data_IF_901214786118
#
_entry.id   IF_901214786118
#
_cell.length_a   1.000
_cell.length_b   1.000
_cell.length_c   1.000
_cell.angle_alpha   90.00
_cell.angle_beta   90.00
_cell.angle_gamma   90.00
#
_symmetry.space_group_name_H-M   'P 1'
#
loop_
_entity.id
_entity.type
_entity.pdbx_description
1 polymer ?
#
# COMPACT_ATOMS: atom_id res chain seq x y z
N UNK A 1 -27.80 -7.00 -16.26
CA UNK A 1 -26.70 -6.78 -17.58
C UNK A 1 -25.61 -5.45 -17.34
N UNK A 2 -24.63 -6.12 -16.47
CA UNK A 2 -23.57 -6.52 -17.18
C UNK A 2 -22.69 -5.88 -18.12
N UNK A 3 -21.59 -5.17 -17.19
CA UNK A 3 -20.58 -4.80 -17.91
C UNK A 3 -19.90 -4.69 -16.72
N UNK A 4 -19.04 -5.98 -16.27
CA UNK A 4 -17.55 -6.08 -15.28
C UNK A 4 -16.69 -5.26 -16.41
N UNK A 5 -16.39 -4.19 -16.04
CA UNK A 5 -15.15 -4.05 -17.07
C UNK A 5 -13.89 -4.60 -16.61
N UNK A 6 -13.17 -4.94 -17.63
CA UNK A 6 -11.96 -5.76 -17.43
C UNK A 6 -10.71 -4.49 -16.75
N UNK A 7 -10.69 -4.71 -15.21
CA UNK A 7 -9.35 -3.82 -15.21
C UNK A 7 -7.97 -4.21 -15.55
N UNK A 8 -7.70 -3.81 -16.49
CA UNK A 8 -6.02 -4.07 -16.27
C UNK A 8 -5.56 -4.02 -15.73
N UNK A 9 -4.98 -4.77 -14.81
CA UNK A 9 -4.11 -5.32 -14.08
C UNK A 9 -2.68 -5.11 -14.31
N UNK A 10 -2.08 -3.80 -15.06
CA UNK A 10 -1.02 -3.63 -16.00
C UNK A 10 -1.58 -2.24 -15.79
N UNK A 11 -0.27 -1.46 -15.01
CA UNK A 11 -0.19 -0.84 -14.37
C UNK A 11 1.03 -0.45 -13.44
N UNK A 12 2.37 -1.58 -13.68
CA UNK A 12 3.59 -0.90 -13.30
C UNK A 12 3.84 0.06 -14.30
N UNK A 13 3.66 0.98 -13.31
CA UNK A 13 4.42 2.29 -13.89
C UNK A 13 5.93 2.41 -13.54
N UNK A 14 6.61 1.75 -14.18
CA UNK A 14 7.91 1.69 -14.11
C UNK A 14 8.47 2.94 -14.86
N UNK A 15 8.27 4.09 -13.89
CA UNK A 15 8.51 5.57 -14.27
C UNK A 15 8.80 6.01 -13.12
N UNK A 16 9.86 6.12 -12.26
CA UNK A 16 10.36 6.59 -11.24
C UNK A 16 11.70 6.08 -11.59
N UNK A 17 12.61 6.99 -12.43
CA UNK A 17 14.11 6.54 -12.30
C UNK A 17 14.70 6.79 -10.49
N UNK A 18 14.87 5.33 -10.26
CA UNK A 18 15.87 5.28 -8.84
C UNK A 18 16.83 6.10 -8.72
N UNK A 19 17.06 6.96 -7.69
CA UNK A 19 19.26 6.97 -7.54
C UNK A 19 19.51 5.86 -7.95
N UNK A 20 20.58 6.04 -8.58
CA UNK A 20 21.83 4.97 -8.73
C UNK A 20 22.58 5.36 -6.61
N UNK A 21 22.21 3.66 -6.46
CA UNK A 21 22.69 3.53 -4.98
C UNK A 21 24.76 3.25 -5.66
N UNK A 22 25.81 4.05 -5.36
CA UNK A 22 26.77 3.62 -5.88
C UNK A 22 27.24 3.13 -5.06
N UNK A 23 28.16 1.94 -5.45
CA UNK A 23 28.77 0.53 -3.99
C UNK A 23 30.48 1.41 -4.26
N UNK A 24 29.51 2.28 -2.94
CA UNK A 24 31.38 2.63 -1.72
C UNK A 24 31.54 1.39 -1.07
N UNK A 25 32.75 0.97 -1.30
CA UNK A 25 33.98 -0.28 -0.91
C UNK A 25 34.43 0.02 0.61
N UNK A 26 33.93 -0.66 1.66
CA UNK A 26 34.42 -0.37 3.08
C UNK A 26 35.72 0.04 2.96
N UNK A 27 35.87 1.30 4.28
CA UNK A 27 36.73 1.33 4.74
C UNK A 27 36.04 1.81 6.17
N UNK A 28 37.21 1.42 6.72
CA UNK A 28 36.64 1.43 8.71
C UNK A 28 37.29 2.65 9.10
N UNK A 29 36.53 3.87 9.53
CA UNK A 29 36.67 4.70 10.19
C UNK A 29 35.86 5.02 11.64
N UNK A 30 36.23 4.53 12.41
CA UNK A 30 35.87 5.23 14.00
C UNK A 30 35.98 6.56 13.89
N UNK A 31 34.82 7.32 13.79
CA UNK A 31 34.91 8.59 13.93
C UNK A 31 32.98 9.21 13.88
N UNK A 32 32.87 9.58 15.51
CA UNK A 32 31.20 10.03 15.95
C UNK A 32 31.32 11.71 15.26
N UNK A 33 31.09 11.47 13.71
CA UNK A 33 31.17 13.05 13.36
C UNK A 33 29.35 13.40 13.88
N UNK A 34 29.45 14.50 14.69
CA UNK A 34 28.27 15.09 14.61
C UNK A 34 28.04 15.96 13.37
N UNK A 35 27.02 15.16 12.30
CA UNK A 35 26.30 15.88 11.56
C UNK A 35 25.40 17.11 11.79
N UNK A 36 26.25 17.96 11.67
CA UNK A 36 26.20 19.57 11.93
C UNK A 36 24.66 19.48 11.16
N UNK A 37 23.48 19.55 11.68
CA UNK A 37 22.62 20.00 11.05
C UNK A 37 22.69 21.04 10.14
N UNK A 38 23.17 20.95 8.69
CA UNK A 38 22.57 21.88 8.03
C UNK A 38 21.36 23.06 8.38
N UNK A 39 21.53 24.39 8.49
CA UNK A 39 20.76 25.25 9.41
C UNK A 39 19.80 25.39 7.67
N UNK A 40 18.59 24.83 7.95
CA UNK A 40 17.56 25.60 6.66
C UNK A 40 17.42 26.50 6.54
N UNK A 41 17.88 28.04 5.77
CA UNK A 41 17.96 28.86 5.31
C UNK A 41 15.81 29.59 5.51
N UNK A 42 15.46 30.35 6.37
CA UNK A 42 14.38 30.80 6.68
C UNK A 42 13.69 31.46 4.85
N UNK A 43 12.69 30.81 4.24
CA UNK A 43 11.78 31.16 3.41
C UNK A 43 10.61 31.26 3.40
N UNK A 44 9.85 32.33 3.94
CA UNK A 44 8.67 32.30 4.11
C UNK A 44 7.65 32.69 2.75
N UNK A 45 6.72 32.13 2.75
CA UNK A 45 5.85 32.33 1.56
C UNK A 45 4.92 33.69 1.45
N UNK A 46 5.58 34.27 0.94
CA UNK A 46 4.70 35.95 0.85
C UNK A 46 3.57 35.88 0.26
N UNK A 47 2.94 36.76 0.25
CA UNK A 47 1.60 37.30 -0.08
C UNK A 47 1.30 37.51 -1.95
N UNK A 48 2.65 38.21 -2.21
CA UNK A 48 3.06 37.93 -3.89
C UNK A 48 3.11 36.86 -4.44
N UNK A 49 4.13 35.78 -3.79
CA UNK A 49 4.42 34.89 -4.39
C UNK A 49 2.98 33.86 -4.29
N UNK A 50 2.18 33.73 -3.30
CA UNK A 50 0.79 33.26 -3.41
C UNK A 50 0.41 33.74 -4.59
N UNK A 51 -0.60 35.21 -4.17
CA UNK A 51 -0.77 35.72 -5.70
C UNK A 51 -0.36 35.16 -7.28
N UNK A 52 0.80 35.18 -7.77
CA UNK A 52 1.18 34.46 -8.73
C UNK A 52 1.16 32.65 -9.05
N UNK A 53 0.72 32.26 -8.00
CA UNK A 53 0.36 30.63 -7.95
C UNK A 53 -0.91 30.62 -7.68
N UNK A 54 -1.27 31.77 -7.55
CA UNK A 54 -3.10 31.21 -7.27
C UNK A 54 -4.05 31.04 -8.46
N UNK A 55 -4.86 30.25 -8.80
CA UNK A 55 -5.46 29.62 -9.94
C UNK A 55 -6.80 29.27 -9.48
N UNK A 56 -7.78 29.24 -10.93
CA UNK A 56 -8.68 28.56 -10.71
C UNK A 56 -10.30 29.31 -10.24
N UNK A 57 -10.32 30.46 -10.73
CA UNK A 57 -11.52 31.54 -10.05
C UNK A 57 -13.07 30.50 -10.25
N UNK A 58 -13.79 30.27 -8.90
CA UNK A 58 -14.61 29.71 -8.50
C UNK A 58 -15.53 30.66 -7.47
N UNK A 59 -16.82 30.24 -7.51
CA UNK A 59 -17.74 31.23 -7.16
C UNK A 59 -17.53 30.36 -5.59
N UNK A 60 -17.75 30.87 -4.41
CA UNK A 60 -18.14 30.87 -3.26
C UNK A 60 -19.29 30.74 -2.76
N UNK A 61 -19.16 29.76 -1.58
CA UNK A 61 -20.70 28.75 -1.19
C UNK A 61 -22.11 30.20 -1.14
N UNK A 62 -21.80 31.57 -1.26
CA UNK A 62 -23.06 32.38 -1.12
C UNK A 62 -23.25 32.39 -2.73
N UNK A 63 -22.64 31.94 -4.05
CA UNK A 63 -22.87 32.44 -4.81
C UNK A 63 -22.22 34.26 -5.60
N UNK A 64 -22.32 34.90 -5.00
CA UNK A 64 -22.45 36.47 -4.91
C UNK A 64 -20.59 37.01 -5.14
N UNK A 65 -19.79 35.94 -4.69
CA UNK A 65 -18.31 36.07 -5.03
C UNK A 65 -17.76 35.38 -5.51
N UNK A 66 -16.27 35.59 -6.13
CA UNK A 66 -15.45 34.60 -6.42
C UNK A 66 -14.20 35.00 -5.41
N UNK A 67 -13.62 33.52 -5.75
CA UNK A 67 -11.97 33.53 -4.92
C UNK A 67 -11.40 31.99 -5.83
N UNK A 68 -9.99 32.47 -6.40
CA UNK A 68 -9.05 31.38 -6.15
C UNK A 68 -9.19 30.46 -5.10
N UNK A 69 -9.20 29.54 -6.02
CA UNK A 69 -9.44 28.19 -5.21
C UNK A 69 -8.68 26.74 -5.47
N UNK A 70 -7.52 27.10 -6.35
CA UNK A 70 -6.41 26.12 -6.51
C UNK A 70 -5.14 27.13 -6.34
N UNK A 71 -4.05 26.75 -5.61
CA UNK A 71 -2.72 26.97 -5.45
C UNK A 71 -1.30 25.82 -5.06
N UNK A 72 -0.39 26.03 -5.92
CA UNK A 72 0.03 25.47 -6.68
C UNK A 72 1.52 26.40 -6.61
N UNK A 73 2.52 25.72 -5.35
CA UNK A 73 3.50 26.56 -4.94
C UNK A 73 4.56 24.98 -4.57
N UNK A 74 5.17 24.89 -5.70
CA UNK A 74 5.96 23.65 -5.77
C UNK A 74 7.66 24.58 -6.20
N UNK A 75 8.53 23.68 -5.52
CA UNK A 75 9.99 23.84 -5.71
C UNK A 75 10.28 25.03 -5.60
N UNK A 76 10.25 25.56 -4.19
CA UNK A 76 10.15 27.50 -3.64
C UNK A 76 11.05 27.10 -2.44
N UNK A 77 11.53 26.18 -1.98
CA UNK A 77 12.23 26.40 -0.59
C UNK A 77 11.94 26.94 0.20
N UNK A 78 10.37 26.38 -0.07
CA UNK A 78 9.87 27.52 1.16
C UNK A 78 9.99 26.41 2.81
N UNK A 79 9.95 27.36 3.70
CA UNK A 79 10.18 26.75 5.12
C UNK A 79 8.97 27.44 6.39
N UNK A 80 8.04 28.10 5.77
CA UNK A 80 6.59 28.95 6.29
C UNK A 80 5.43 29.10 5.70
N UNK A 81 4.68 28.26 5.91
CA UNK A 81 3.30 28.77 5.04
C UNK A 81 2.20 29.72 5.98
N UNK A 82 2.46 30.20 6.84
CA UNK A 82 1.74 30.79 8.12
C UNK A 82 0.74 31.72 6.98
N UNK A 83 0.99 32.49 6.24
CA UNK A 83 -0.02 33.08 5.31
C UNK A 83 -1.09 32.47 4.46
N UNK A 84 -1.16 31.76 4.27
CA UNK A 84 -2.21 30.74 4.19
C UNK A 84 -3.30 30.34 4.65
N UNK A 85 -3.12 30.56 6.13
CA UNK A 85 -4.07 31.16 6.78
C UNK A 85 -5.35 32.08 6.67
N UNK A 86 -4.99 32.53 6.12
CA UNK A 86 -6.01 33.86 5.31
C UNK A 86 -6.68 33.20 4.18
N UNK A 87 -6.64 32.47 3.60
CA UNK A 87 -6.98 31.87 2.20
C UNK A 87 -7.83 31.07 2.14
N UNK A 88 -8.95 31.11 3.06
CA UNK A 88 -9.99 29.99 3.69
C UNK A 88 -10.55 29.48 2.68
N UNK A 89 -10.65 29.54 0.98
CA UNK A 89 -11.54 29.35 -0.05
C UNK A 89 -10.62 28.37 -1.05
N UNK A 90 -9.09 27.78 -0.37
CA UNK A 90 -8.56 27.23 -1.01
C UNK A 90 -8.74 26.02 -1.10
N UNK A 91 -8.86 25.27 -1.91
CA UNK A 91 -9.67 23.75 -2.10
C UNK A 91 -8.84 22.30 -3.15
N UNK A 92 -7.50 22.83 -3.75
CA UNK A 92 -6.58 22.19 -3.95
C UNK A 92 -5.27 22.74 -4.00
N UNK A 93 -4.89 22.39 -2.97
CA UNK A 93 -3.18 23.07 -2.16
C UNK A 93 -2.17 21.86 -2.75
N UNK A 94 -0.98 22.62 -3.65
CA UNK A 94 0.48 21.31 -3.65
C UNK A 94 1.61 22.22 -3.32
N UNK A 95 1.61 22.63 -2.29
CA UNK A 95 3.12 22.19 -1.19
C UNK A 95 4.18 21.70 -1.73
N UNK A 96 4.24 20.57 -2.47
CA UNK A 96 5.12 19.50 -2.86
C UNK A 96 6.53 20.33 -3.51
N UNK A 97 7.62 19.90 -2.82
CA UNK A 97 9.05 19.84 -3.38
C UNK A 97 9.48 21.10 -2.21
N UNK A 98 9.29 21.30 -0.98
CA UNK A 98 9.72 22.29 -0.29
C UNK A 98 10.40 22.04 1.05
N UNK A 99 10.82 22.98 2.05
CA UNK A 99 11.03 22.23 3.07
C UNK A 99 10.45 22.63 4.08
N UNK A 100 9.07 22.33 4.25
CA UNK A 100 8.12 22.62 5.17
C UNK A 100 8.34 21.19 6.18
N UNK A 101 8.09 22.05 7.62
CA UNK A 101 8.09 21.18 8.45
C UNK A 101 7.06 20.90 9.68
N UNK A 102 6.16 22.56 9.42
CA UNK A 102 4.95 22.63 9.82
C UNK A 102 3.47 22.53 8.67
N UNK A 103 2.29 22.28 8.99
CA UNK A 103 0.90 22.28 8.10
C UNK A 103 0.31 23.15 8.75
N UNK A 104 0.21 23.19 10.01
CA UNK A 104 -0.86 23.54 11.06
C UNK A 104 -1.38 24.50 10.56
N UNK A 105 -1.13 25.48 9.41
CA UNK A 105 -1.99 26.81 9.26
C UNK A 105 -2.99 26.29 7.69
N UNK A 106 -2.48 25.10 7.56
CA UNK A 106 -3.31 24.79 6.55
C UNK A 106 -5.14 24.02 7.54
N UNK A 107 -5.17 23.96 8.95
CA UNK A 107 -6.16 23.55 9.67
C UNK A 107 -7.31 24.58 9.06
N UNK A 108 -7.20 25.76 9.09
CA UNK A 108 -7.86 26.82 8.42
C UNK A 108 -8.46 26.55 7.12
N UNK A 109 -8.09 25.78 6.59
CA UNK A 109 -8.62 26.02 4.84
C UNK A 109 -9.78 24.03 5.16
N UNK A 110 -11.12 24.81 6.07
CA UNK A 110 -11.79 23.95 5.91
C UNK A 110 -12.65 23.37 4.38
N UNK A 111 -12.71 23.88 3.28
CA UNK A 111 -13.35 23.76 2.52
C UNK A 111 -12.17 22.43 1.50
N UNK A 112 -11.16 22.13 1.68
CA UNK A 112 -9.98 21.75 1.26
C UNK A 112 -10.26 20.11 0.63
N UNK A 113 -10.01 20.14 -0.69
CA UNK A 113 -10.52 18.72 -1.02
C UNK A 113 -9.38 17.85 -1.35
N UNK A 114 -8.42 18.78 -1.94
CA UNK A 114 -6.93 17.92 -2.29
C UNK A 114 -5.73 18.71 -1.61
N UNK A 115 -4.61 17.57 -1.10
CA UNK A 115 -3.32 18.13 -0.46
C UNK A 115 -2.05 17.87 -1.33
N UNK A 116 -1.54 18.08 -1.51
CA UNK A 116 -0.37 17.18 -1.71
C UNK A 116 0.97 18.30 -0.97
N UNK A 117 1.85 17.46 -0.15
CA UNK A 117 2.85 17.54 0.42
C UNK A 117 4.05 17.33 0.17
N UNK A 118 4.16 16.44 -0.94
CA UNK A 118 5.33 15.51 -1.22
C UNK A 118 6.84 16.21 -0.90
N UNK A 119 7.99 15.25 -0.69
CA UNK A 119 8.96 15.92 -0.70
C UNK A 119 9.34 17.12 -0.02
N UNK A 120 8.99 16.94 1.39
CA UNK A 120 9.36 18.35 2.39
C UNK A 120 9.67 17.52 3.17
N UNK A 121 10.04 17.93 4.99
CA UNK A 121 10.59 17.71 5.91
C UNK A 121 9.74 17.40 7.13
N UNK A 122 8.08 16.73 6.67
CA UNK A 122 7.22 16.48 8.04
C UNK A 122 7.50 15.24 8.69
N UNK A 123 7.24 15.29 9.87
CA UNK A 123 7.77 14.99 10.60
C UNK A 123 6.32 13.92 10.89
N UNK A 124 5.06 14.53 10.87
CA UNK A 124 3.60 14.21 11.00
C UNK A 124 2.62 15.07 10.13
N UNK A 125 1.88 14.01 9.66
CA UNK A 125 1.02 14.36 8.74
C UNK A 125 -0.30 14.84 9.52
N UNK A 126 -0.32 15.10 10.84
CA UNK A 126 -1.39 16.04 11.80
C UNK A 126 -2.13 17.05 11.35
N UNK A 127 -3.72 16.95 11.36
CA UNK A 127 -4.27 18.03 10.86
C UNK A 127 -5.37 18.35 11.63
N UNK A 128 -6.04 19.07 12.10
CA UNK A 128 -7.48 19.13 12.33
C UNK A 128 -8.58 18.53 11.36
N UNK A 129 -9.57 18.01 11.94
CA UNK A 129 -10.74 16.79 10.83
C UNK A 129 -10.85 17.88 9.76
N UNK A 130 -10.49 18.02 8.78
CA UNK A 130 -11.12 18.27 7.14
C UNK A 130 -12.19 17.82 6.86
N UNK A 131 -13.01 18.30 6.96
CA UNK A 131 -14.55 17.71 6.34
C UNK A 131 -14.56 17.55 4.84
N UNK A 132 -13.92 17.57 3.73
CA UNK A 132 -14.09 17.71 2.76
C UNK A 132 -12.98 17.16 1.97
N UNK A 133 -12.07 16.97 2.77
CA UNK A 133 -10.61 16.38 2.01
C UNK A 133 -10.75 14.81 1.88
N UNK A 134 -10.55 15.02 -0.20
CA UNK A 134 -10.75 13.78 -0.60
C UNK A 134 -8.97 12.86 -0.75
N UNK A 135 -8.46 13.93 -1.23
CA UNK A 135 -7.29 13.19 -1.58
C UNK A 135 -6.25 13.68 -0.83
N UNK A 136 -5.04 13.14 -0.43
CA UNK A 136 -3.91 13.90 0.34
C UNK A 136 -2.30 13.00 0.32
N UNK A 137 -1.70 13.76 -0.34
CA UNK A 137 -0.62 12.85 0.04
C UNK A 137 1.04 13.34 0.36
N UNK A 138 1.54 12.88 1.37
CA UNK A 138 2.64 13.18 2.23
C UNK A 138 4.29 12.18 1.61
N UNK A 139 3.90 11.95 0.72
CA UNK A 139 4.85 11.02 0.29
C UNK A 139 6.63 12.00 0.20
N UNK A 140 7.67 10.77 0.37
CA UNK A 140 8.92 11.33 0.38
C UNK A 140 9.16 12.46 2.03
N UNK A 141 8.60 12.18 2.79
CA UNK A 141 9.00 12.66 4.17
C UNK A 141 9.58 12.07 4.81
N UNK A 142 9.47 12.55 6.14
CA UNK A 142 9.95 12.47 7.70
C UNK A 142 8.88 11.43 8.29
N UNK A 143 8.02 11.44 8.21
CA UNK A 143 6.65 11.08 9.06
C UNK A 143 6.88 9.26 9.77
N UNK A 144 7.07 9.76 10.80
CA UNK A 144 6.85 7.95 11.84
C UNK A 144 5.58 7.72 12.54
N UNK A 145 4.79 8.70 12.30
CA UNK A 145 3.20 8.32 12.54
C UNK A 145 2.10 8.68 11.95
N UNK A 146 0.72 7.67 11.86
CA UNK A 146 0.36 8.00 11.38
C UNK A 146 -1.12 8.56 12.06
N UNK A 147 -0.81 9.34 13.19
CA UNK A 147 -1.66 9.74 14.43
C UNK A 147 -2.05 11.31 13.62
N UNK A 148 -3.38 11.35 13.72
CA UNK A 148 -3.69 12.56 13.39
C UNK A 148 -4.66 13.11 12.28
N UNK A 149 -4.41 11.74 11.19
CA UNK A 149 -4.94 11.90 9.76
C UNK A 149 -6.85 11.29 10.07
N UNK A 150 -7.39 12.45 10.31
CA UNK A 150 -8.70 11.99 10.80
C UNK A 150 -9.80 12.82 9.47
N UNK A 151 -9.93 12.04 8.55
CA UNK A 151 -10.61 13.00 7.48
C UNK A 151 -11.81 11.88 6.83
N UNK A 152 -13.22 12.48 7.46
CA UNK A 152 -13.96 11.15 6.93
C UNK A 152 -14.69 11.03 5.45
N UNK A 153 -13.97 12.57 4.50
CA UNK A 153 -14.61 11.87 3.12
C UNK A 153 -12.93 11.80 2.50
N UNK A 154 -11.92 10.94 3.45
CA UNK A 154 -10.78 11.29 2.42
C UNK A 154 -10.85 9.72 2.00
N UNK A 155 -10.59 10.06 0.30
CA UNK A 155 -10.50 8.84 -0.52
C UNK A 155 -9.39 7.88 -0.83
N UNK A 156 -8.34 8.80 -0.34
CA UNK A 156 -7.09 7.93 -1.19
C UNK A 156 -6.09 9.10 -0.21
N UNK A 157 -5.00 8.24 0.30
CA UNK A 157 -3.58 8.60 1.23
C UNK A 157 -2.59 8.32 0.57
N UNK A 158 -1.38 9.01 0.49
CA UNK A 158 -0.57 8.69 0.49
C UNK A 158 0.55 9.29 1.25
N UNK A 159 1.25 8.15 1.56
CA UNK A 159 2.34 8.35 2.67
C UNK A 159 3.63 7.02 2.42
N UNK A 160 3.75 7.44 1.19
CA UNK A 160 4.70 6.22 0.68
C UNK A 160 6.12 7.04 1.14
N UNK A 161 7.21 6.31 1.44
CA UNK A 161 8.65 6.69 1.28
C UNK A 161 8.54 7.97 2.62
N UNK A 162 8.24 7.20 3.98
CA UNK A 162 8.52 7.74 4.86
C UNK A 162 8.98 6.47 6.72
N UNK A 163 9.17 7.40 7.57
CA UNK A 163 9.72 6.56 8.13
C UNK A 163 8.81 5.89 8.88
N UNK A 164 7.08 5.23 8.53
CA UNK A 164 6.38 4.67 9.32
C UNK A 164 7.43 3.16 9.90
N UNK A 165 7.54 2.85 10.90
CA UNK A 165 7.51 1.88 11.40
C UNK A 165 6.55 0.61 12.10
N UNK A 166 5.52 1.33 12.81
CA UNK A 166 4.41 0.76 13.17
C UNK A 166 2.90 1.47 13.04
N UNK A 167 1.69 0.50 12.46
CA UNK A 167 0.55 1.45 12.17
C UNK A 167 0.11 1.62 13.30
N UNK A 168 -0.55 2.66 13.08
CA UNK A 168 -2.09 3.34 14.85
C UNK A 168 -1.90 4.93 13.99
N UNK A 169 -3.25 5.05 14.76
CA UNK A 169 -4.30 6.07 14.57
C UNK A 169 -5.16 6.53 13.59
N UNK A 170 -4.95 5.63 12.90
CA UNK A 170 -5.97 5.62 11.86
C UNK A 170 -6.87 4.93 12.03
N UNK A 171 -7.94 5.49 12.35
CA UNK A 171 -9.59 5.43 12.73
C UNK A 171 -10.37 5.30 11.90
N UNK A 172 -11.11 3.23 11.68
CA UNK A 172 -11.76 3.41 10.61
C UNK A 172 -13.45 4.47 10.86
N UNK A 173 -13.64 4.94 12.13
CA UNK A 173 -14.58 5.33 12.31
C UNK A 173 -14.62 7.22 11.72
N UNK A 174 -13.22 7.47 11.38
CA UNK A 174 -12.70 8.95 11.18
C UNK A 174 -12.52 8.84 9.18
N UNK A 175 -12.22 7.55 8.64
CA UNK A 175 -11.41 7.30 7.70
C UNK A 175 -12.80 6.50 6.85
N UNK A 176 -14.04 6.25 6.56
CA UNK A 176 -15.19 5.59 6.41
C UNK A 176 -15.41 5.94 4.79
N UNK A 177 -14.43 6.23 4.07
CA UNK A 177 -14.51 6.53 3.03
C UNK A 177 -13.02 6.59 2.21
N UNK A 178 -12.01 5.64 2.95
CA UNK A 178 -10.19 5.42 2.75
C UNK A 178 -10.63 4.13 1.48
N UNK A 179 -10.39 4.21 0.47
CA UNK A 179 -10.24 3.31 -0.97
C UNK A 179 -9.21 2.52 -1.06
N UNK A 180 -8.21 3.88 -0.72
CA UNK A 180 -6.71 3.50 -1.34
C UNK A 180 -5.68 4.18 -0.12
N UNK A 181 -4.63 3.28 -0.15
CA UNK A 181 -3.64 3.33 1.39
C UNK A 181 -2.20 2.85 0.94
N UNK A 182 -1.22 3.74 0.33
CA UNK A 182 0.09 4.02 0.09
C UNK A 182 0.76 4.13 0.68
N UNK A 183 1.49 3.24 1.61
CA UNK A 183 2.72 2.93 2.87
C UNK A 183 3.82 2.25 2.04
N UNK A 184 4.57 2.58 0.51
CA UNK A 184 5.42 2.03 -0.22
C UNK A 184 6.55 2.63 0.40
N UNK A 185 7.89 1.78 0.70
CA UNK A 185 8.71 2.84 1.40
C UNK A 185 8.90 3.29 2.51
N UNK A 186 8.59 1.95 3.46
CA UNK A 186 8.53 2.55 4.76
C UNK A 186 9.23 1.45 5.60
N UNK A 187 8.97 1.66 6.79
CA UNK A 187 9.88 0.67 8.19
C UNK A 187 9.10 -0.36 8.82
N UNK A 188 7.56 -0.67 8.04
CA UNK A 188 7.03 -1.65 8.64
C UNK A 188 7.48 -2.99 8.21
N UNK A 189 7.05 -3.64 9.79
CA UNK A 189 7.67 -5.44 10.14
C UNK A 189 6.09 -6.38 9.66
N UNK A 190 4.89 -5.89 10.60
CA UNK A 190 3.99 -6.54 9.96
C UNK A 190 2.84 -5.35 9.30
N UNK A 191 1.82 -6.20 8.67
CA UNK A 191 0.83 -5.40 8.53
C UNK A 191 -0.40 -4.98 9.42
N UNK A 192 0.25 -5.62 11.05
CA UNK A 192 -0.95 -5.70 12.03
C UNK A 192 -1.28 -4.04 12.21
N UNK A 193 -2.43 -3.44 12.87
CA UNK A 193 -2.98 -2.10 13.18
C UNK A 193 -3.63 -1.45 11.51
N UNK A 194 -3.41 -2.40 10.19
CA UNK A 194 -4.32 -1.99 9.41
C UNK A 194 -5.67 -2.08 9.55
N UNK A 195 -6.25 -1.29 10.05
CA UNK A 195 -8.12 -1.51 10.00
C UNK A 195 -9.12 -0.88 9.40
N UNK A 196 -8.67 -0.69 8.08
CA UNK A 196 -9.53 0.40 7.38
C UNK A 196 -10.87 -0.92 6.50
N UNK A 197 -11.72 -0.74 7.01
CA UNK A 197 -12.93 -1.72 6.16
C UNK A 197 -12.78 -2.01 4.73
N UNK A 198 -13.32 -0.50 4.64
CA UNK A 198 -13.52 -0.30 2.93
C UNK A 198 -12.64 0.14 2.04
N UNK A 199 -11.32 -0.16 2.86
CA UNK A 199 -10.15 -0.24 1.79
C UNK A 199 -10.26 -1.21 0.88
N UNK A 200 -9.67 -0.75 -0.56
CA UNK A 200 -9.61 -1.66 -2.06
C UNK A 200 -8.55 -1.82 -2.09
N UNK A 201 -7.99 -1.02 -2.28
CA UNK A 201 -5.92 -1.04 -2.96
C UNK A 201 -5.09 -0.49 -1.39
N UNK A 202 -4.04 -1.51 -1.12
CA UNK A 202 -3.11 -1.46 -0.29
C UNK A 202 -1.85 -2.17 -0.64
N UNK A 203 -0.72 -0.74 -0.57
CA UNK A 203 0.82 -1.01 -1.11
C UNK A 203 1.31 -0.49 0.00
N UNK A 204 2.23 -1.62 0.06
CA UNK A 204 3.06 -2.26 1.36
C UNK A 204 4.47 -2.20 0.79
N UNK A 205 4.64 -2.23 -0.68
CA UNK A 205 5.90 -2.84 -1.24
C UNK A 205 7.63 -2.02 -0.77
N UNK A 206 8.44 -2.52 -0.65
CA UNK A 206 9.70 -1.87 0.18
C UNK A 206 9.38 -1.77 1.52
N UNK A 207 8.97 -2.56 2.41
CA UNK A 207 9.18 -2.58 3.71
C UNK A 207 10.06 -3.27 4.35
N UNK A 208 9.56 -4.15 5.13
CA UNK A 208 10.51 -4.80 6.03
C UNK A 208 9.58 -5.56 6.60
N UNK A 209 8.47 -5.85 6.07
CA UNK A 209 7.56 -7.13 6.45
C UNK A 209 7.82 -8.31 6.35
N UNK A 210 7.96 -8.83 7.31
CA UNK A 210 8.07 -10.46 7.69
C UNK A 210 6.51 -11.62 7.84
N UNK A 211 5.46 -10.73 8.21
CA UNK A 211 3.97 -11.55 8.20
C UNK A 211 3.26 -10.34 8.05
N UNK A 212 2.58 -11.36 7.79
CA UNK A 212 0.78 -10.47 7.06
C UNK A 212 0.24 -11.04 8.57
N UNK A 213 -0.91 -10.24 8.86
CA UNK A 213 -1.67 -10.68 9.92
C UNK A 213 -2.45 -9.31 10.05
N UNK A 214 -3.68 -9.02 10.71
CA UNK A 214 -4.85 -8.73 10.60
C UNK A 214 -5.96 -7.70 9.43
N UNK A 215 -4.95 -8.17 8.59
CA UNK A 215 -5.72 -7.53 6.70
C UNK A 215 -7.47 -9.02 6.83
N UNK A 216 -7.49 -10.01 7.25
CA UNK A 216 -8.50 -10.64 7.30
C UNK A 216 -9.99 -9.46 7.73
N UNK A 217 -9.21 -8.69 8.14
CA UNK A 217 -10.75 -7.55 8.30
C UNK A 217 -11.13 -6.47 7.13
N UNK A 218 -10.35 -6.74 6.26
CA UNK A 218 -10.31 -5.70 4.85
C UNK A 218 -11.61 -6.62 4.20
N UNK A 219 -12.14 -6.89 4.16
CA UNK A 219 -13.35 -7.55 3.59
C UNK A 219 -13.40 -7.01 1.59
N UNK A 220 -13.33 -5.72 2.06
CA UNK A 220 -13.82 -4.84 0.46
C UNK A 220 -11.79 -4.81 -0.59
N UNK A 221 -11.08 -5.80 0.14
CA UNK A 221 -9.87 -5.62 0.01
C UNK A 221 -9.85 -6.34 -1.44
N UNK A 222 -9.53 -5.60 -2.55
CA UNK A 222 -9.29 -6.79 -3.90
C UNK A 222 -7.52 -6.81 -4.58
N UNK A 223 -7.09 -5.58 -4.00
CA UNK A 223 -5.58 -5.42 -4.33
C UNK A 223 -4.54 -5.19 -3.03
N UNK A 224 -3.88 -6.15 -3.18
CA UNK A 224 -2.61 -6.30 -2.82
C UNK A 224 -1.53 -6.62 -2.41
N UNK A 225 -0.48 -5.20 -2.54
CA UNK A 225 0.85 -5.01 -3.31
C UNK A 225 1.86 -5.28 -1.99
N UNK A 226 2.68 -6.11 -1.79
CA UNK A 226 3.47 -6.61 -0.69
C UNK A 226 5.21 -6.85 -1.17
N UNK A 227 5.05 -6.53 -2.50
CA UNK A 227 6.35 -7.12 -3.19
C UNK A 227 7.38 -6.37 -2.39
N UNK A 228 9.21 -6.29 -2.49
CA UNK A 228 10.31 -6.37 -2.28
C UNK A 228 9.87 -6.24 -0.11
N UNK A 229 9.86 -7.31 0.43
CA UNK A 229 9.53 -7.34 1.74
C UNK A 229 10.43 -8.89 2.25
N UNK A 230 10.31 -9.44 3.53
CA UNK A 230 10.73 -10.09 3.99
C UNK A 230 10.00 -11.52 4.47
N UNK A 231 8.81 -11.65 3.25
CA UNK A 231 7.78 -12.49 4.09
C UNK A 231 8.39 -14.00 3.57
N UNK A 232 8.66 -15.06 4.99
CA UNK A 232 9.03 -15.91 4.18
C UNK A 232 7.53 -17.18 4.31
N UNK A 233 6.66 -17.01 4.92
CA UNK A 233 5.31 -17.83 4.96
C UNK A 233 4.02 -16.83 4.88
N UNK A 234 3.28 -17.34 3.97
CA UNK A 234 2.34 -17.13 3.62
C UNK A 234 0.97 -17.28 4.52
N UNK A 235 1.06 -16.76 6.13
CA UNK A 235 0.30 -16.78 6.83
C UNK A 235 -0.68 -16.24 7.02
N UNK A 236 -2.21 -15.70 7.25
CA UNK A 236 -2.45 -14.53 7.57
C UNK A 236 -3.72 -14.26 6.37
N UNK A 237 -3.89 -15.15 5.11
CA UNK A 237 -4.86 -14.88 4.49
C UNK A 237 -5.85 -15.75 5.02
N UNK A 238 -7.35 -15.23 4.98
CA UNK A 238 -8.20 -15.88 5.01
C UNK A 238 -9.45 -16.10 4.84
N UNK A 239 -10.66 -16.58 4.12
CA UNK A 239 -11.18 -16.61 3.34
C UNK A 239 -12.17 -15.73 3.82
N UNK A 240 -12.60 -14.85 5.13
CA UNK A 240 -13.03 -13.77 4.76
C UNK A 240 -13.02 -12.60 4.39
N UNK A 241 -11.19 -12.70 3.03
CA UNK A 241 -10.95 -12.11 2.25
C UNK A 241 -11.62 -12.04 0.88
N UNK A 242 -12.84 -11.79 0.89
CA UNK A 242 -13.35 -12.63 -0.17
C UNK A 242 -13.61 -11.84 -1.77
N UNK A 243 -12.92 -10.69 -1.70
CA UNK A 243 -13.15 -9.84 -2.66
C UNK A 243 -11.34 -9.55 -3.59
N UNK A 244 -10.51 -10.21 -2.86
CA UNK A 244 -9.16 -10.35 -3.06
C UNK A 244 -9.08 -11.17 -4.01
N UNK A 245 -8.26 -10.48 -5.20
CA UNK A 245 -8.01 -10.88 -6.48
C UNK A 245 -6.90 -10.76 -6.88
N UNK A 246 -5.92 -9.59 -6.29
CA UNK A 246 -4.73 -9.54 -7.03
C UNK A 246 -3.70 -9.80 -5.68
N UNK A 247 -2.66 -10.02 -5.62
CA UNK A 247 -1.62 -10.11 -4.68
C UNK A 247 -0.64 -10.24 -5.58
N UNK A 248 0.82 -9.66 -4.56
CA UNK A 248 1.85 -9.28 -5.40
C UNK A 248 2.65 -9.11 -4.25
N UNK A 249 3.67 -10.50 -4.07
CA UNK A 249 4.24 -10.83 -3.73
C UNK A 249 6.45 -11.18 -4.17
N UNK A 250 6.19 -10.10 -5.01
CA UNK A 250 7.48 -10.13 -6.11
C UNK A 250 8.56 -9.94 -4.78
N UNK A 251 9.91 -10.37 -5.17
CA UNK A 251 11.03 -10.08 -4.29
C UNK A 251 10.70 -10.49 -2.64
N UNK A 252 10.06 -11.62 -2.20
CA UNK A 252 10.22 -12.04 -1.23
C UNK A 252 10.89 -12.67 -0.75
N UNK A 253 10.77 -13.75 0.37
CA UNK A 253 11.20 -14.83 0.94
C UNK A 253 11.05 -16.29 0.88
N UNK A 254 10.03 -16.40 0.20
CA UNK A 254 9.06 -17.55 0.25
C UNK A 254 9.81 -18.69 -0.41
N UNK A 255 10.53 -19.83 0.30
CA UNK A 255 11.24 -20.69 0.06
C UNK A 255 10.63 -21.96 -0.58
N UNK A 256 9.08 -22.70 -0.04
CA UNK A 256 8.80 -23.58 -0.32
C UNK A 256 6.70 -23.20 -1.23
N UNK A 257 7.24 -23.30 -2.35
CA UNK A 257 5.93 -23.36 -3.21
C UNK A 257 4.34 -23.69 -2.35
N UNK A 258 5.05 -24.74 -1.66
CA UNK A 258 3.69 -25.40 -0.85
C UNK A 258 2.83 -24.17 -0.07
N UNK A 259 4.01 -23.06 0.50
CA UNK A 259 3.21 -22.24 1.56
C UNK A 259 1.93 -21.59 0.36
N UNK A 260 1.70 -21.74 -0.79
CA UNK A 260 0.67 -21.70 -1.82
C UNK A 260 -0.71 -22.17 -1.50
N UNK A 261 -0.39 -23.40 -0.56
CA UNK A 261 -2.24 -24.09 -0.39
C UNK A 261 -2.52 -23.37 0.51
N UNK A 262 -1.88 -22.30 1.68
CA UNK A 262 -2.45 -21.47 2.20
C UNK A 262 -3.21 -20.18 1.56
N UNK A 263 -3.22 -19.96 0.38
CA UNK A 263 -3.76 -19.06 -0.27
C UNK A 263 -5.18 -19.59 -0.82
N UNK A 264 -5.10 -21.14 -0.79
CA UNK A 264 -6.59 -21.75 -1.48
C UNK A 264 -7.77 -21.42 -1.07
N UNK A 265 -7.68 -20.71 0.17
CA UNK A 265 -9.36 -20.27 1.01
C UNK A 265 -9.62 -18.71 0.45
N UNK A 266 -8.56 -18.23 -0.58
CA UNK A 266 -9.42 -16.90 -1.01
C UNK A 266 -9.84 -17.51 -2.27
N UNK A 267 -11.29 -16.65 -2.60
CA UNK A 267 -12.06 -17.27 -3.16
C UNK A 267 -12.23 -17.02 -4.70
N UNK A 268 -11.48 -15.27 -4.74
CA UNK A 268 -11.46 -14.79 -5.72
C UNK A 268 -10.40 -14.02 -6.56
N UNK A 269 -9.00 -14.64 -5.66
CA UNK A 269 -8.20 -14.36 -6.64
C UNK A 269 -7.73 -15.01 -7.87
N UNK A 270 -7.35 -14.36 -8.51
CA UNK A 270 -7.35 -14.32 -9.94
C UNK A 270 -5.59 -14.21 -10.47
N UNK A 271 -4.88 -13.30 -9.46
CA UNK A 271 -3.61 -12.83 -10.10
C UNK A 271 -2.51 -12.98 -8.67
N UNK A 272 -1.66 -13.49 -8.94
CA UNK A 272 -0.28 -13.99 -7.97
C UNK A 272 0.94 -13.82 -8.90
N UNK A 273 1.99 -12.88 -7.73
CA UNK A 273 2.62 -12.67 -8.13
C UNK A 273 3.97 -12.79 -7.04
N UNK A 274 4.84 -13.99 -7.52
CA UNK A 274 5.99 -14.78 -6.54
C UNK A 274 7.30 -14.24 -7.20
N UNK A 275 7.68 -14.12 -8.25
CA UNK A 275 9.23 -14.15 -9.06
C UNK A 275 9.91 -13.24 -8.22
N UNK A 276 11.28 -13.78 -8.19
CA UNK A 276 12.44 -13.36 -7.16
C UNK A 276 12.02 -13.39 -6.21
N UNK A 277 10.92 -14.96 -5.40
CA UNK A 277 10.87 -15.28 -4.67
C UNK A 277 11.76 -16.88 -4.67
N UNK A 278 12.72 -17.75 -3.74
CA UNK A 278 13.43 -19.41 -3.95
C UNK A 278 11.95 -20.26 -4.37
N UNK A 279 10.91 -20.16 -4.14
CA UNK A 279 10.17 -20.77 -4.69
C UNK A 279 9.40 -20.90 -6.30
N UNK A 280 9.74 -19.80 -6.59
CA UNK A 280 9.84 -19.52 -8.39
C UNK A 280 10.84 -20.25 -9.28
N UNK A 281 12.27 -20.51 -8.58
CA UNK A 281 13.42 -21.41 -9.32
C UNK A 281 12.92 -22.79 -8.96
N UNK A 282 11.81 -23.28 -8.10
CA UNK A 282 11.56 -25.44 -8.62
C UNK A 282 10.95 -25.27 -9.48
N UNK A 283 11.04 -26.76 -10.16
CA UNK A 283 10.53 -26.93 -11.63
C UNK A 283 9.24 -27.07 -11.25
N UNK A 284 8.43 -27.85 -10.31
CA UNK A 284 6.71 -27.74 -10.44
C UNK A 284 5.93 -26.51 -10.05
N UNK A 285 7.32 -25.48 -9.72
CA UNK A 285 6.84 -24.53 -9.44
C UNK A 285 5.07 -23.93 -9.96
N UNK A 286 4.67 -24.11 -10.86
CA UNK A 286 3.61 -23.35 -12.14
C UNK A 286 2.47 -24.16 -11.50
N UNK A 287 3.01 -25.64 -11.96
CA UNK A 287 2.47 -26.79 -11.87
C UNK A 287 1.33 -27.07 -10.03
N UNK A 288 2.63 -26.48 -8.86
CA UNK A 288 1.99 -26.77 -7.24
C UNK A 288 1.29 -25.12 -7.35
N UNK A 289 1.24 -24.11 -7.73
CA UNK A 289 0.27 -22.88 -7.73
C UNK A 289 -0.76 -23.30 -8.03
N UNK A 290 -1.08 -23.77 -9.64
CA UNK A 290 -2.45 -24.19 -9.93
C UNK A 290 -3.19 -25.50 -9.46
N UNK A 291 -2.37 -26.15 -8.54
CA UNK A 291 -3.03 -27.51 -8.03
C UNK A 291 -3.36 -26.70 -6.56
N UNK A 292 -2.89 -25.75 -6.12
CA UNK A 292 -3.20 -25.38 -4.49
C UNK A 292 -4.59 -23.99 -4.96
N UNK A 293 -3.99 -23.21 -5.92
CA UNK A 293 -5.09 -22.09 -6.67
C UNK A 293 -5.78 -22.21 -7.60
N UNK A 294 -6.47 -23.19 -7.84
CA UNK A 294 -6.94 -23.64 -9.34
C UNK A 294 -7.54 -22.64 -10.28
N UNK A 295 -8.26 -21.63 -9.38
CA UNK A 295 -8.91 -20.93 -9.84
C UNK A 295 -7.95 -19.16 -10.67
N UNK A 296 -6.77 -19.27 -10.12
CA UNK A 296 -5.63 -18.29 -10.44
C UNK A 296 -5.81 -18.68 -12.31
N UNK A 297 -5.52 -17.16 -12.65
CA UNK A 297 -5.32 -16.83 -13.76
C UNK A 297 -4.50 -16.21 -14.52
N UNK A 298 -3.78 -15.77 -13.81
CA UNK A 298 -2.25 -15.20 -14.54
C UNK A 298 -1.42 -15.45 -12.95
N UNK A 299 -0.15 -15.82 -13.25
CA UNK A 299 1.22 -16.07 -11.96
C UNK A 299 2.12 -15.45 -12.84
N UNK A 300 2.62 -14.93 -12.03
CA UNK A 300 4.29 -14.08 -12.94
C UNK A 300 4.06 -13.42 -13.96
N UNK A 301 2.71 -12.14 -14.10
CA UNK A 301 1.99 -12.01 -15.07
C UNK A 301 1.84 -12.81 -16.24
N UNK A 302 2.20 -13.81 -16.35
CA UNK A 302 1.97 -15.03 -17.24
C UNK A 302 0.76 -15.81 -17.37
N UNK A 303 0.34 -16.02 -18.04
CA UNK A 303 -1.27 -16.66 -18.04
C UNK A 303 -1.18 -18.08 -17.79
N UNK A 304 -1.92 -18.55 -17.55
CA UNK A 304 -2.09 -20.34 -18.01
C UNK A 304 -2.82 -20.70 -18.71
N UNK A 305 -2.06 -21.73 -19.72
CA UNK A 305 -2.68 -21.99 -20.87
C UNK A 305 -3.67 -23.30 -20.49
N UNK A 306 -4.71 -23.98 -21.12
CA UNK A 306 -5.69 -24.89 -21.01
C UNK A 306 -5.04 -25.92 -20.77
N UNK A 307 -3.95 -26.59 -21.37
CA UNK A 307 -3.09 -27.44 -21.27
C UNK A 307 -2.71 -27.66 -19.32
N UNK A 308 -1.68 -26.50 -19.07
CA UNK A 308 -1.47 -26.67 -18.13
C UNK A 308 -2.61 -27.02 -17.07
N UNK A 309 -4.12 -26.34 -17.20
CA UNK A 309 -4.89 -26.80 -16.46
C UNK A 309 -5.67 -28.07 -16.51
N UNK A 310 -5.51 -28.34 -17.53
CA UNK A 310 -5.83 -30.16 -17.66
C UNK A 310 -4.79 -30.92 -16.96
N UNK A 311 -3.58 -30.49 -17.20
CA UNK A 311 -2.53 -31.42 -16.06
C UNK A 311 -2.72 -31.12 -15.14
N UNK A 312 -3.14 -30.20 -14.24
CA UNK A 312 -3.27 -29.60 -12.82
C UNK A 312 -4.22 -30.27 -12.20
N UNK A 313 -5.24 -30.54 -12.82
CA UNK A 313 -6.76 -31.30 -12.33
C UNK A 313 -6.12 -32.67 -13.05
N UNK A 314 -5.59 -33.36 -13.41
CA UNK A 314 -5.80 -34.71 -13.63
C UNK A 314 -4.46 -34.88 -12.47
N UNK A 315 -3.43 -33.89 -11.92
CA UNK A 315 -2.54 -34.27 -11.07
C UNK A 315 -3.36 -34.24 -9.65
N UNK A 316 -4.14 -33.28 -9.60
CA UNK A 316 -4.85 -32.95 -8.68
C UNK A 316 -5.46 -33.89 -8.04
N UNK A 317 -6.62 -34.49 -9.05
CA UNK A 317 -7.47 -35.75 -8.52
C UNK A 317 -6.88 -36.73 -8.57
N UNK A 318 -5.56 -37.29 -8.95
CA UNK A 318 -4.46 -38.45 -8.67
C UNK A 318 -4.16 -38.39 -7.08
N UNK A 319 -3.13 -37.34 -7.43
CA UNK A 319 -2.82 -36.86 -5.46
C UNK A 319 -4.28 -37.09 -4.54
N UNK A 320 -5.70 -36.63 -4.81
CA UNK A 320 -6.77 -37.23 -3.61
C UNK A 320 -6.79 -38.48 -3.53
N UNK A 321 -7.11 -38.90 -4.42
CA UNK A 321 -7.05 -40.52 -4.73
C UNK A 321 -6.13 -41.18 -3.87
N UNK A 322 -4.86 -40.97 -4.12
CA UNK A 322 -3.92 -41.70 -3.37
C UNK A 322 -4.15 -41.65 -2.07
N UNK A 323 -4.57 -39.99 -1.70
CA UNK A 323 -4.71 -39.50 -0.30
C UNK A 323 -6.07 -40.44 0.54
N UNK A 324 -6.72 -40.75 0.24
CA UNK A 324 -8.27 -41.64 0.33
C UNK A 324 -7.78 -42.93 0.12
N UNK A 325 -7.02 -43.20 -0.62
CA UNK A 325 -6.32 -44.89 -0.13
C UNK A 325 -5.85 -44.81 0.50
N UNK A 326 -4.72 -44.21 1.01
CA UNK A 326 -4.04 -43.97 1.95
C UNK A 326 -4.81 -44.26 3.87
N UNK A 327 -5.84 -43.29 3.61
CA UNK A 327 -6.76 -43.24 4.94
C UNK A 327 -7.74 -44.18 4.97
N UNK A 328 -8.29 -44.70 3.68
CA UNK A 328 -8.65 -46.09 4.19
C UNK A 328 -8.23 -46.87 4.43
N UNK A 329 -7.30 -47.43 4.02
CA UNK A 329 -5.88 -48.50 4.86
C UNK A 329 -5.81 -48.58 6.23
N UNK A 330 -5.76 -47.04 6.90
CA UNK A 330 -5.24 -46.84 8.35
C UNK A 330 -6.25 -47.01 9.23
N UNK A 331 -7.85 -46.61 8.85
CA UNK A 331 -9.28 -46.96 9.21
C UNK A 331 -9.64 -48.86 9.26
N UNK A 332 -8.68 -49.81 8.50
CA UNK A 332 -8.91 -51.23 8.16
C UNK A 332 -7.77 -51.54 9.79
N UNK A 333 -6.69 -51.40 9.73
CA UNK A 333 -6.17 -51.68 10.23
C UNK A 333 -6.15 -51.09 12.12
N UNK A 334 -6.48 -49.98 12.06
CA UNK A 334 -7.54 -50.29 13.32
C UNK A 334 -8.73 -50.99 13.84
N UNK A 335 -9.87 -51.35 12.63
CA UNK A 335 -10.64 -52.09 13.80
C UNK A 335 -10.28 -53.60 13.31
N UNK A 336 -8.93 -54.09 13.44
CA UNK A 336 -8.25 -55.55 13.26
C UNK A 336 -7.84 -55.76 14.45
N UNK A 337 -7.93 -54.85 15.94
CA UNK A 337 -6.38 -54.58 16.68
C UNK A 337 -7.87 -54.55 17.87
N UNK A 338 -9.40 -55.00 17.75
CA UNK A 338 -9.88 -54.59 19.04
C UNK A 338 -10.83 -55.87 19.13
N UNK A 339 -11.09 -56.97 18.25
CA UNK A 339 -11.19 -57.71 18.34
C UNK A 339 -10.53 -59.83 18.92
N UNK A 340 -9.45 -58.91 19.06
CA UNK A 340 -8.12 -59.93 20.28
C UNK A 340 -8.23 -59.99 21.72
#
# INVERSE_FOLDING_TARGET
>A
MSDYSEQEYDEDQEGVEEPEMGEEEGGEEEGGEQEEEEKVPENPLTEDAVGECLSLLAKIGSGLAHAYVRLDVKDREITDISILSSFIHLRYVDLSMNMLRDISPLNSLTHLLTLKCERNLLQTAKLDELPYLQVASFANNRIATTDGINHPLLESLNLSFNEISVMGGLEPSKLGRLHTLELRGNKLTSTAGIYLPNLKNLFLGGNLITKVEGLERLEHLTTLHLRDNQIEKLDGFADTMHQLQYINLRGNAVADVKETAKLKSLPMLRALILSESPCSDEDDYRMEVLINIRRVERLDKDEYTEEERQEAEELYEQRRAEELAAEGTEEVIHSDTEDA
#
